data_IF_890579522213
#
_entry.id   IF_890579522213
#
_cell.length_a   1.000
_cell.length_b   1.000
_cell.length_c   1.000
_cell.angle_alpha   90.00
_cell.angle_beta   90.00
_cell.angle_gamma   90.00
#
_symmetry.space_group_name_H-M   'P 1'
#
loop_
_entity.id
_entity.type
_entity.pdbx_description
1 polymer ?
#
# COMPACT_ATOMS: atom_id res chain seq x y z
N UNK A 1 -14.85 -18.31 -11.63
CA UNK A 1 -15.94 -17.81 -10.81
C UNK A 1 -15.32 -18.26 -9.65
N UNK A 2 -14.78 -16.93 -8.84
CA UNK A 2 -14.30 -17.43 -7.25
C UNK A 2 -14.26 -16.11 -6.69
N UNK A 3 -14.21 -15.21 -7.87
CA UNK A 3 -14.40 -13.56 -7.08
C UNK A 3 -15.92 -13.61 -7.13
N UNK A 4 -16.89 -14.09 -6.34
CA UNK A 4 -18.30 -13.56 -6.19
C UNK A 4 -18.43 -13.09 -4.92
N UNK A 5 -17.00 -12.56 -4.10
CA UNK A 5 -16.99 -12.02 -2.76
C UNK A 5 -17.05 -10.47 -3.06
N UNK A 6 -18.29 -9.91 -3.45
CA UNK A 6 -18.21 -8.62 -3.98
C UNK A 6 -17.22 -7.83 -3.05
N UNK A 7 -17.18 -6.11 -3.43
CA UNK A 7 -16.81 -5.36 -2.72
C UNK A 7 -17.80 -5.11 -1.19
N UNK A 8 -18.59 -5.42 -1.49
CA UNK A 8 -19.57 -5.42 -0.03
C UNK A 8 -18.99 -6.37 1.29
N UNK A 9 -19.51 -7.87 1.15
CA UNK A 9 -18.87 -9.14 1.83
C UNK A 9 -16.95 -8.90 2.06
N UNK A 10 -16.22 -8.15 0.84
CA UNK A 10 -14.77 -7.97 1.45
C UNK A 10 -14.58 -6.69 3.02
N UNK A 11 -15.59 -5.67 2.61
CA UNK A 11 -15.81 -4.79 3.76
C UNK A 11 -16.07 -5.11 4.73
N UNK A 12 -17.11 -6.12 4.96
CA UNK A 12 -17.55 -6.70 6.37
C UNK A 12 -16.31 -7.08 7.03
N UNK A 13 -15.84 -8.54 6.43
CA UNK A 13 -14.80 -9.28 6.44
C UNK A 13 -13.77 -8.51 7.56
N UNK A 14 -13.49 -6.82 6.32
CA UNK A 14 -12.60 -5.85 6.74
C UNK A 14 -13.07 -5.28 8.19
N UNK A 15 -14.34 -4.75 8.01
CA UNK A 15 -14.83 -4.36 9.60
C UNK A 15 -14.83 -5.22 10.51
N UNK A 16 -14.80 -6.61 10.51
CA UNK A 16 -14.44 -7.83 11.97
C UNK A 16 -13.17 -6.95 11.94
N UNK A 17 -11.94 -7.41 10.86
CA UNK A 17 -10.91 -7.48 11.48
C UNK A 17 -10.14 -6.16 11.82
N UNK A 18 -10.97 -5.14 11.71
CA UNK A 18 -10.68 -3.53 12.14
C UNK A 18 -11.46 -3.83 13.88
N UNK A 19 -12.65 -4.34 14.31
CA UNK A 19 -12.53 -4.27 15.25
C UNK A 19 -12.09 -5.07 16.16
N UNK A 20 -11.32 -6.19 15.75
CA UNK A 20 -10.48 -7.22 16.31
C UNK A 20 -8.70 -6.71 16.60
N UNK A 21 -8.02 -5.89 15.45
CA UNK A 21 -7.35 -5.13 15.15
C UNK A 21 -6.83 -4.06 15.66
N UNK A 22 -7.95 -3.13 15.27
CA UNK A 22 -8.00 -1.90 15.26
C UNK A 22 -7.72 -0.88 14.14
N UNK A 23 -8.57 -0.42 13.48
CA UNK A 23 -7.92 0.95 11.93
C UNK A 23 -6.59 1.59 12.12
N UNK A 24 -6.45 1.52 13.13
CA UNK A 24 -4.72 2.27 13.60
C UNK A 24 -3.97 1.18 13.50
N UNK A 25 -3.99 -0.04 13.30
CA UNK A 25 -2.97 -0.92 13.33
C UNK A 25 -2.97 -1.63 11.60
N UNK A 26 -4.00 -1.21 11.24
CA UNK A 26 -3.88 -1.55 9.34
C UNK A 26 -2.47 -1.01 8.90
N UNK A 27 -2.41 0.72 8.60
CA UNK A 27 -1.67 1.56 8.02
C UNK A 27 -0.18 0.84 8.84
N UNK A 28 -0.25 0.74 10.42
CA UNK A 28 1.32 0.33 11.11
C UNK A 28 1.75 -0.76 9.89
N UNK A 29 0.81 -2.02 9.77
CA UNK A 29 1.48 -3.10 9.45
C UNK A 29 1.40 -3.43 7.94
N UNK A 30 0.76 -2.24 7.30
CA UNK A 30 0.98 -2.30 6.01
C UNK A 30 2.10 -1.22 5.17
N UNK A 31 2.57 -0.40 6.17
CA UNK A 31 3.99 0.24 6.03
C UNK A 31 4.87 -0.85 6.30
N UNK A 32 5.10 -1.54 7.60
CA UNK A 32 6.31 -2.57 7.93
C UNK A 32 6.01 -3.34 6.79
N UNK A 33 4.75 -4.12 6.30
CA UNK A 33 5.20 -4.94 4.94
C UNK A 33 5.21 -4.28 4.01
N UNK A 34 5.11 -2.96 3.38
CA UNK A 34 5.57 -2.30 2.63
C UNK A 34 6.98 -1.96 2.55
N UNK A 35 7.35 -1.46 3.20
CA UNK A 35 8.65 -1.36 3.28
C UNK A 35 9.82 -3.06 3.11
N UNK A 36 9.33 -3.86 3.29
CA UNK A 36 9.60 -5.56 2.92
C UNK A 36 9.71 -5.80 2.05
N UNK A 37 8.41 -5.03 1.64
CA UNK A 37 8.14 -5.41 -0.05
C UNK A 37 8.86 -4.58 -0.93
N UNK A 38 9.26 -3.32 -0.62
CA UNK A 38 10.17 -2.51 -1.33
C UNK A 38 11.28 -2.94 -1.27
N UNK A 39 12.17 -3.28 -0.39
CA UNK A 39 13.62 -3.58 -0.47
C UNK A 39 13.77 -5.36 -1.27
N UNK A 40 12.49 -6.38 -0.53
CA UNK A 40 12.78 -7.71 -1.67
C UNK A 40 12.31 -7.21 -3.13
N UNK A 41 11.54 -5.79 -3.66
CA UNK A 41 11.39 -6.05 -5.00
C UNK A 41 12.72 -4.97 -5.50
N UNK A 42 13.40 -4.18 -4.57
CA UNK A 42 14.78 -3.51 -5.66
C UNK A 42 15.55 -4.74 -5.47
N UNK A 43 15.89 -5.61 -4.30
CA UNK A 43 16.71 -6.34 -4.36
C UNK A 43 16.62 -7.65 -5.47
N UNK A 44 15.44 -8.07 -6.37
CA UNK A 44 15.31 -8.71 -7.11
C UNK A 44 15.27 -7.91 -8.38
N UNK A 45 15.02 -6.98 -8.61
CA UNK A 45 15.49 -6.17 -10.24
C UNK A 45 17.21 -5.84 -9.49
N UNK A 46 17.64 -5.22 -8.83
CA UNK A 46 19.13 -5.50 -9.17
C UNK A 46 19.81 -6.57 -9.17
N UNK A 47 19.05 -7.97 -9.00
CA UNK A 47 19.68 -8.60 -9.96
C UNK A 47 19.51 -8.83 -11.24
N UNK A 48 18.40 -8.55 -11.64
CA UNK A 48 18.05 -9.02 -13.16
C UNK A 48 18.16 -7.88 -13.69
N UNK A 49 19.42 -7.25 -14.49
CA UNK A 49 19.60 -5.81 -14.87
C UNK A 49 19.03 -5.22 -15.76
N UNK A 50 18.37 -4.79 -15.26
CA UNK A 50 16.99 -3.69 -16.36
C UNK A 50 16.45 -2.72 -15.84
N UNK A 51 17.41 -1.46 -14.74
CA UNK A 51 16.38 -0.80 -13.99
C UNK A 51 15.62 0.79 -15.11
N UNK A 52 14.50 0.95 -14.45
CA UNK A 52 14.12 2.50 -14.56
C UNK A 52 13.60 2.86 -12.99
N UNK A 53 13.95 4.08 -12.73
CA UNK A 53 13.90 4.54 -11.22
C UNK A 53 12.01 4.53 -10.87
N UNK A 54 11.48 3.75 -9.96
CA UNK A 54 10.16 4.11 -9.92
C UNK A 54 10.17 5.46 -8.41
N UNK A 55 9.93 7.04 -9.18
CA UNK A 55 9.39 7.62 -8.90
C UNK A 55 8.66 7.96 -7.69
N UNK A 56 9.22 8.09 -6.31
CA UNK A 56 8.58 7.94 -5.03
C UNK A 56 7.90 9.54 -5.18
N UNK A 57 6.69 9.56 -5.98
CA UNK A 57 5.87 10.66 -5.68
C UNK A 57 4.97 10.82 -4.33
N UNK A 58 5.52 11.45 -3.14
CA UNK A 58 4.60 12.57 -2.92
C UNK A 58 4.76 13.79 -1.65
N UNK A 59 5.48 14.64 -2.64
CA UNK A 59 5.17 16.23 -2.06
C UNK A 59 4.65 16.70 -2.18
N UNK A 60 3.53 16.58 -1.33
CA UNK A 60 2.04 17.55 -1.20
C UNK A 60 2.96 19.05 -0.86
N UNK A 61 3.42 19.69 -1.31
CA UNK A 61 3.65 20.87 -1.16
C UNK A 61 1.92 21.89 -1.47
N UNK A 62 1.68 22.34 -0.73
CA UNK A 62 0.46 23.30 -0.54
C UNK A 62 1.01 24.32 -1.10
N UNK A 63 0.89 24.97 -2.09
CA UNK A 63 0.97 25.97 -2.82
C UNK A 63 -0.58 26.82 -3.04
N UNK A 64 -1.27 27.57 -2.43
CA UNK A 64 -2.38 28.53 -2.88
C UNK A 64 -2.12 29.37 -4.18
N UNK A 65 -2.61 29.24 -4.84
CA UNK A 65 -3.08 29.58 -6.39
C UNK A 65 -2.97 31.45 -6.17
N UNK A 66 -2.42 32.38 -6.91
CA UNK A 66 -2.32 33.50 -7.34
C UNK A 66 -1.54 33.76 -8.49
N UNK A 67 -2.60 33.81 -9.21
CA UNK A 67 -2.28 35.19 -10.41
C UNK A 67 -3.59 35.19 -11.45
#
# INVERSE_FOLDING_TARGET
MIFGMGPMELAVILLVVLVIFGPKNLPKLGSALGKTVKNVREGMEEGSGDSEPVSDAVETDDEPVQQ
#
